data_IF_638366462193
#
_entry.id   IF_638366462193
#
_cell.length_a   1.000
_cell.length_b   1.000
_cell.length_c   1.000
_cell.angle_alpha   90.00
_cell.angle_beta   90.00
_cell.angle_gamma   90.00
#
_symmetry.space_group_name_H-M   'P 1'
#
loop_
_entity.id
_entity.type
_entity.pdbx_description
1 polymer ?
#
# COMPACT_ATOMS: atom_id res chain seq x y z
N UNK A 1 -82.03 6.50 28.14
CA UNK A 1 -81.20 7.23 27.01
C UNK A 1 -79.88 7.62 27.31
N UNK A 2 -78.84 6.88 26.38
CA UNK A 2 -77.48 6.96 26.67
C UNK A 2 -77.17 7.28 25.03
N UNK A 3 -76.09 8.54 25.58
CA UNK A 3 -75.51 8.74 24.68
C UNK A 3 -74.15 8.86 24.92
N UNK A 4 -73.58 7.36 23.96
CA UNK A 4 -72.16 7.01 23.97
C UNK A 4 -71.32 7.98 23.44
N UNK A 5 -70.37 8.20 23.62
CA UNK A 5 -69.17 9.57 23.21
C UNK A 5 -68.22 8.63 23.41
N UNK A 6 -67.82 8.34 21.56
CA UNK A 6 -66.30 7.98 21.36
C UNK A 6 -65.25 8.87 21.18
N UNK A 7 -64.21 8.74 22.24
CA UNK A 7 -62.60 9.07 21.92
C UNK A 7 -62.22 9.02 20.92
N UNK A 8 -61.81 9.36 19.90
CA UNK A 8 -60.76 9.33 18.80
C UNK A 8 -59.75 9.77 18.96
N UNK A 9 -58.79 9.05 20.12
CA UNK A 9 -57.41 9.28 19.97
C UNK A 9 -56.63 9.51 18.86
N UNK A 10 -55.82 10.37 17.87
CA UNK A 10 -55.72 10.57 17.14
C UNK A 10 -53.94 10.74 17.54
N UNK A 11 -53.12 9.47 17.36
CA UNK A 11 -51.65 9.51 17.62
C UNK A 11 -50.87 10.02 16.43
N UNK A 12 -50.62 11.19 16.78
CA UNK A 12 -49.70 11.64 15.41
C UNK A 12 -48.00 11.57 15.53
N UNK A 13 -47.91 9.97 14.97
CA UNK A 13 -46.70 9.68 15.32
C UNK A 13 -45.68 10.53 14.18
N UNK A 14 -44.85 11.16 15.45
CA UNK A 14 -43.72 12.12 14.86
C UNK A 14 -42.58 10.95 13.81
N UNK A 15 -42.50 11.13 12.81
CA UNK A 15 -41.51 11.56 11.82
C UNK A 15 -40.28 11.68 12.28
N UNK A 16 -39.67 11.91 12.63
CA UNK A 16 -38.37 12.38 12.71
C UNK A 16 -37.16 12.24 11.66
N UNK A 17 -36.84 12.71 10.54
CA UNK A 17 -36.00 12.34 9.59
C UNK A 17 -34.93 12.48 10.16
N UNK A 18 -34.32 10.64 10.66
CA UNK A 18 -33.32 10.58 11.03
C UNK A 18 -31.99 10.64 9.26
N UNK A 19 -31.79 11.91 9.94
CA UNK A 19 -30.19 12.75 8.65
C UNK A 19 -29.27 11.89 9.20
N UNK A 20 -28.97 10.69 9.03
CA UNK A 20 -27.94 9.80 8.57
C UNK A 20 -26.51 10.76 8.32
N UNK A 21 -26.14 11.56 9.27
CA UNK A 21 -24.59 11.85 8.65
C UNK A 21 -24.00 10.36 8.50
N UNK A 22 -23.37 10.37 7.36
CA UNK A 22 -22.22 9.75 6.50
C UNK A 22 -21.32 9.80 7.08
N UNK A 23 -20.73 9.30 8.53
CA UNK A 23 -19.47 9.63 9.00
C UNK A 23 -18.79 9.37 7.96
N UNK A 24 -18.09 10.49 6.62
CA UNK A 24 -16.62 10.13 6.02
C UNK A 24 -15.78 9.44 6.79
N UNK A 25 -15.56 7.97 6.39
CA UNK A 25 -14.20 7.07 6.48
C UNK A 25 -13.38 8.25 7.31
N UNK A 26 -12.31 7.94 7.90
CA UNK A 26 -11.14 8.95 8.17
C UNK A 26 -10.17 8.39 7.11
N UNK A 27 -9.61 9.20 6.09
CA UNK A 27 -8.59 8.82 5.04
C UNK A 27 -7.70 8.04 5.54
N UNK A 28 -6.68 6.99 4.50
CA UNK A 28 -6.15 6.19 5.28
C UNK A 28 -4.65 7.36 4.75
N UNK A 29 -3.88 7.32 5.72
CA UNK A 29 -2.72 7.88 5.53
C UNK A 29 -1.44 7.03 5.76
N UNK A 30 -1.07 5.90 5.00
CA UNK A 30 -0.35 4.82 5.69
C UNK A 30 1.06 4.74 5.23
N UNK A 31 1.97 4.17 5.96
CA UNK A 31 3.13 4.03 5.66
C UNK A 31 4.23 2.43 5.92
N UNK A 32 4.89 1.90 5.29
CA UNK A 32 5.39 0.55 5.74
C UNK A 32 6.96 0.99 6.15
N UNK A 33 7.42 0.27 7.24
CA UNK A 33 8.45 0.26 7.73
C UNK A 33 9.09 -0.88 7.73
N UNK A 34 10.18 -0.86 7.28
CA UNK A 34 11.41 -2.69 6.64
C UNK A 34 11.93 -2.41 8.61
N UNK A 35 11.64 -3.56 8.85
CA UNK A 35 11.90 -4.13 10.20
C UNK A 35 13.60 -3.86 9.72
N UNK A 36 14.31 -4.61 8.55
CA UNK A 36 15.92 -4.61 8.45
C UNK A 36 16.29 -3.43 8.34
N UNK A 37 15.59 -2.00 8.06
CA UNK A 37 16.39 -0.61 8.47
C UNK A 37 16.74 -0.48 9.75
N UNK A 38 16.29 -0.99 10.95
CA UNK A 38 16.19 -1.19 12.66
C UNK A 38 17.00 -0.18 12.39
N UNK A 39 18.41 -0.72 12.39
CA UNK A 39 19.65 -0.28 12.82
C UNK A 39 20.00 1.56 12.40
N UNK A 40 19.55 1.40 10.93
CA UNK A 40 19.98 2.64 10.49
C UNK A 40 18.76 3.87 10.96
N UNK A 41 17.55 3.42 10.77
CA UNK A 41 16.23 3.92 10.99
C UNK A 41 15.15 3.08 11.96
N UNK A 42 14.79 3.33 13.50
CA UNK A 42 14.51 2.87 14.11
C UNK A 42 13.20 3.08 14.20
N UNK A 43 12.25 2.65 14.95
CA UNK A 43 10.56 2.90 14.83
C UNK A 43 10.56 4.45 15.63
N UNK A 44 11.28 4.79 16.66
CA UNK A 44 11.27 5.75 17.57
C UNK A 44 11.67 7.51 16.81
N UNK A 45 12.21 6.94 15.09
CA UNK A 45 12.59 8.12 14.44
C UNK A 45 11.10 8.38 13.25
N UNK A 46 10.19 7.44 13.78
CA UNK A 46 9.05 7.96 12.95
C UNK A 46 8.40 8.74 13.32
N UNK A 47 8.02 9.60 12.32
CA UNK A 47 6.92 10.54 12.71
C UNK A 47 5.49 10.37 12.62
N UNK A 48 5.09 9.56 13.82
CA UNK A 48 4.24 8.82 13.50
C UNK A 48 2.71 9.86 13.70
N UNK A 49 2.79 11.32 13.63
CA UNK A 49 1.89 11.93 13.66
C UNK A 49 1.25 12.33 11.98
N UNK A 50 2.26 12.40 11.06
CA UNK A 50 1.80 12.41 9.66
C UNK A 50 0.81 10.72 8.91
N UNK A 51 0.99 9.74 10.46
CA UNK A 51 -0.18 8.48 9.60
C UNK A 51 -0.61 8.20 10.55
N UNK A 52 -2.11 7.20 9.78
CA UNK A 52 -3.14 7.01 10.48
C UNK A 52 -2.80 5.47 10.65
N UNK A 53 -2.10 4.61 9.95
CA UNK A 53 -1.87 3.63 9.92
C UNK A 53 -0.30 2.99 9.54
N UNK A 54 0.45 2.22 10.30
CA UNK A 54 2.27 1.83 10.52
C UNK A 54 2.28 0.40 10.14
N UNK A 55 2.95 -0.10 9.28
CA UNK A 55 3.09 -1.53 8.67
C UNK A 55 4.38 -1.97 8.92
N UNK A 56 4.63 -2.64 10.35
CA UNK A 56 6.06 -3.47 10.48
C UNK A 56 6.02 -4.33 9.21
N UNK A 57 7.03 -4.44 8.52
CA UNK A 57 7.60 -5.17 7.25
C UNK A 57 8.67 -5.94 7.64
N UNK A 58 8.91 -6.61 7.74
CA UNK A 58 7.98 -8.16 7.52
C UNK A 58 7.84 -9.09 8.07
N UNK A 59 6.57 -9.57 9.06
CA UNK A 59 6.71 -11.23 9.24
C UNK A 59 7.05 -12.02 8.22
N UNK A 60 7.54 -13.43 7.83
CA UNK A 60 7.76 -14.37 7.32
C UNK A 60 6.72 -15.62 7.23
N UNK A 61 6.65 -16.05 6.40
CA UNK A 61 5.55 -17.11 6.18
C UNK A 61 6.78 -18.11 5.90
N UNK A 62 6.46 -18.99 6.89
CA UNK A 62 7.54 -20.30 6.79
C UNK A 62 7.34 -20.99 5.92
N UNK A 63 8.16 -21.81 4.96
CA UNK A 63 7.99 -22.57 3.76
C UNK A 63 7.45 -23.58 4.14
N UNK A 64 7.37 -24.80 5.32
CA UNK A 64 7.09 -26.18 5.77
C UNK A 64 6.11 -26.21 6.66
N UNK A 65 6.13 -25.20 7.69
CA UNK A 65 4.89 -25.37 8.20
C UNK A 65 3.82 -24.14 8.04
N UNK A 66 3.87 -23.72 6.61
CA UNK A 66 2.70 -22.65 6.21
C UNK A 66 2.62 -21.73 7.58
N UNK A 67 3.59 -21.56 8.71
CA UNK A 67 3.16 -20.20 9.84
C UNK A 67 3.71 -19.16 9.94
N UNK A 68 3.05 -17.78 10.11
CA UNK A 68 3.80 -16.82 10.52
C UNK A 68 4.85 -16.72 11.70
N UNK A 69 6.07 -16.65 11.21
CA UNK A 69 6.81 -16.49 12.56
C UNK A 69 7.83 -15.12 11.99
N UNK A 70 8.25 -14.54 12.75
CA UNK A 70 9.58 -13.52 13.04
C UNK A 70 10.69 -13.80 11.75
N UNK A 71 11.16 -12.39 11.19
CA UNK A 71 12.38 -13.33 10.42
C UNK A 71 13.54 -13.22 11.37
N UNK A 72 15.15 -14.05 11.03
CA UNK A 72 15.25 -14.65 12.29
C UNK A 72 16.48 -13.62 12.69
N UNK A 73 16.46 -12.33 12.20
CA UNK A 73 16.91 -11.04 12.96
C UNK A 73 16.32 -10.42 14.35
N UNK A 74 15.17 -10.81 13.90
CA UNK A 74 14.45 -10.30 15.11
C UNK A 74 13.72 -11.16 16.29
N UNK A 75 14.30 -11.12 17.02
CA UNK A 75 14.05 -11.86 18.52
C UNK A 75 12.71 -11.43 19.50
N UNK A 76 11.97 -10.90 18.66
CA UNK A 76 10.96 -10.21 19.44
C UNK A 76 10.91 -9.07 19.90
N UNK A 77 12.25 -8.38 19.96
CA UNK A 77 12.27 -7.11 20.47
C UNK A 77 11.84 -5.80 19.41
N UNK A 78 12.14 -6.10 18.18
CA UNK A 78 11.49 -5.60 17.14
C UNK A 78 9.84 -4.86 17.12
N UNK A 79 9.33 -6.21 16.81
CA UNK A 79 8.03 -6.44 16.63
C UNK A 79 7.42 -6.03 17.92
N UNK A 80 7.60 -6.14 18.88
CA UNK A 80 6.91 -6.24 20.68
C UNK A 80 7.51 -4.42 20.55
N UNK A 81 8.58 -3.49 20.52
CA UNK A 81 8.73 -2.21 20.01
C UNK A 81 8.17 -1.77 19.63
N UNK A 82 7.83 -1.75 18.33
CA UNK A 82 7.17 -1.34 17.38
C UNK A 82 5.93 -0.05 17.48
N UNK A 83 5.17 -1.37 17.83
CA UNK A 83 3.38 -0.36 18.07
C UNK A 83 3.69 0.48 19.63
N UNK A 84 4.43 0.13 20.78
CA UNK A 84 4.71 1.18 21.94
C UNK A 84 5.71 2.48 21.17
N UNK A 85 6.73 2.24 20.47
CA UNK A 85 7.22 3.45 20.21
C UNK A 85 6.41 4.34 19.14
N UNK A 86 5.74 4.13 18.10
CA UNK A 86 4.89 4.71 17.09
C UNK A 86 3.95 5.35 17.82
N UNK A 87 3.19 4.34 18.80
CA UNK A 87 1.79 5.06 19.65
C UNK A 87 2.42 6.40 20.81
N UNK A 88 3.58 6.33 21.46
CA UNK A 88 4.19 6.99 22.38
C UNK A 88 4.13 8.99 21.68
N UNK A 89 4.47 8.77 20.12
CA UNK A 89 3.79 10.41 20.22
C UNK A 89 2.31 10.30 19.37
N UNK A 90 1.89 9.25 18.59
CA UNK A 90 0.74 9.43 18.10
C UNK A 90 -0.37 8.22 19.20
N UNK A 91 -1.20 8.21 19.30
CA UNK A 91 -1.69 7.23 20.89
C UNK A 91 -2.67 6.52 19.55
N UNK A 92 -3.06 7.21 18.39
CA UNK A 92 -4.50 7.12 17.87
C UNK A 92 -3.91 6.20 16.32
N UNK A 93 -2.39 6.40 15.70
CA UNK A 93 -1.72 5.26 15.44
C UNK A 93 -2.39 3.76 15.24
N UNK A 94 -2.89 3.00 14.07
CA UNK A 94 -2.94 1.38 13.64
C UNK A 94 -2.05 1.23 13.15
N UNK A 95 -1.39 0.03 13.95
CA UNK A 95 -0.14 -1.10 13.83
C UNK A 95 -0.67 -1.99 12.92
N UNK A 96 -0.41 -2.36 12.36
CA UNK A 96 -0.66 -3.78 11.15
C UNK A 96 1.28 -4.30 11.01
N UNK A 97 0.52 -5.64 11.34
CA UNK A 97 1.96 -6.52 10.51
C UNK A 97 1.52 -7.36 8.90
N UNK A 98 2.74 -6.66 8.47
CA UNK A 98 2.84 -7.08 7.18
C UNK A 98 3.48 -8.62 6.82
N UNK A 99 3.22 -9.31 6.06
CA UNK A 99 3.62 -11.00 5.72
C UNK A 99 4.08 -10.90 4.71
N UNK A 100 5.24 -11.51 4.32
CA UNK A 100 5.91 -11.63 2.66
C UNK A 100 6.23 -13.14 3.40
N UNK A 101 6.47 -13.50 1.58
CA UNK A 101 7.10 -14.86 1.32
C UNK A 101 7.64 -15.14 0.02
N UNK A 102 8.33 -15.70 -0.81
CA UNK A 102 8.22 -15.97 -1.91
C UNK A 102 6.74 -16.55 -2.11
N UNK A 103 6.87 -16.29 -3.94
CA UNK A 103 5.85 -16.85 -4.88
C UNK A 103 5.16 -18.19 -4.73
N UNK A 104 6.03 -19.31 -4.31
CA UNK A 104 5.78 -20.76 -4.41
C UNK A 104 5.51 -21.03 -3.19
N UNK A 105 6.11 -20.59 -1.99
CA UNK A 105 5.12 -20.83 -0.70
C UNK A 105 4.15 -20.06 -0.38
N UNK A 106 3.96 -18.70 -0.66
CA UNK A 106 2.49 -18.48 -0.40
C UNK A 106 1.20 -19.37 -1.98
N UNK A 107 1.56 -19.90 -2.80
CA UNK A 107 1.05 -20.83 -3.97
C UNK A 107 0.79 -21.73 -3.35
N UNK A 108 1.49 -22.27 -2.55
CA UNK A 108 1.44 -23.72 -1.57
C UNK A 108 0.55 -23.84 -0.80
N UNK A 109 0.93 -22.22 0.19
CA UNK A 109 0.29 -22.43 1.79
C UNK A 109 -1.37 -21.51 1.07
N UNK A 110 -1.45 -20.91 -0.11
CA UNK A 110 -3.08 -20.71 -0.28
C UNK A 110 -4.34 -22.16 -0.55
N UNK A 111 -3.38 -23.17 -1.25
CA UNK A 111 -3.86 -24.42 -2.07
C UNK A 111 -4.54 -24.78 -0.92
N UNK A 112 -4.09 -25.07 0.08
CA UNK A 112 -4.43 -26.31 1.32
C UNK A 112 -5.09 -25.98 2.31
N UNK A 113 -6.42 -25.94 2.52
CA UNK A 113 -7.25 -25.84 3.35
C UNK A 113 -6.65 -26.01 4.68
N UNK A 114 -5.54 -26.75 4.87
CA UNK A 114 -4.95 -27.36 6.23
C UNK A 114 -3.65 -26.16 6.04
N UNK A 115 -2.75 -25.43 5.24
CA UNK A 115 -2.19 -24.91 5.03
C UNK A 115 -2.40 -23.25 5.21
N UNK A 116 -3.69 -23.15 4.82
CA UNK A 116 -4.37 -21.77 5.42
C UNK A 116 -4.81 -21.38 6.81
N UNK A 117 -5.51 -22.82 7.53
CA UNK A 117 -5.73 -22.52 8.52
C UNK A 117 -4.14 -22.27 9.72
N UNK A 118 -2.89 -22.65 9.15
CA UNK A 118 -1.76 -22.53 10.05
C UNK A 118 -1.70 -21.14 10.07
N UNK A 119 -1.74 -20.92 8.52
CA UNK A 119 -1.19 -19.19 7.97
C UNK A 119 -2.18 -18.49 8.80
N UNK A 120 -3.58 -18.79 9.21
CA UNK A 120 -4.38 -17.72 9.83
C UNK A 120 -4.44 -17.91 11.31
N UNK A 121 -4.27 -18.97 12.01
CA UNK A 121 -3.87 -19.25 13.49
C UNK A 121 -2.82 -18.42 13.58
N UNK A 122 -1.49 -18.83 13.13
CA UNK A 122 -0.18 -17.86 13.54
C UNK A 122 -0.26 -16.64 13.12
N UNK A 123 -1.15 -15.86 12.09
CA UNK A 123 -0.52 -14.90 11.92
C UNK A 123 -1.98 -13.92 12.71
N UNK A 124 -3.01 -14.17 13.45
CA UNK A 124 -3.48 -13.78 14.17
C UNK A 124 -2.94 -14.29 15.63
N UNK A 125 -2.92 -15.00 16.11
CA UNK A 125 -1.93 -14.92 17.28
C UNK A 125 -0.38 -13.93 17.49
N UNK A 126 0.03 -13.94 16.06
CA UNK A 126 1.32 -12.99 16.04
C UNK A 126 0.69 -11.55 16.51
N UNK A 127 -0.13 -11.07 15.77
CA UNK A 127 -1.21 -9.89 15.69
C UNK A 127 -1.11 -9.51 17.21
N UNK A 128 -2.11 -10.42 18.17
CA UNK A 128 -2.72 -10.25 19.43
C UNK A 128 -1.42 -10.19 20.21
N UNK A 129 -0.36 -11.03 20.19
CA UNK A 129 0.63 -11.53 21.24
C UNK A 129 1.45 -9.99 21.27
N UNK A 130 1.76 -9.50 20.71
CA UNK A 130 2.32 -7.76 20.03
C UNK A 130 1.65 -6.61 19.81
N UNK A 131 -0.15 -6.69 20.63
CA UNK A 131 -0.97 -5.42 20.35
C UNK A 131 -0.83 -5.13 18.97
N UNK A 132 -0.89 -5.99 18.14
CA UNK A 132 -1.27 -5.10 16.55
C UNK A 132 -2.82 -4.77 16.18
N UNK A 133 -3.12 -3.99 15.51
CA UNK A 133 -4.01 -3.46 15.41
C UNK A 133 -5.02 -4.36 13.91
N UNK A 134 -3.73 -4.77 13.28
CA UNK A 134 -4.04 -5.61 12.08
C UNK A 134 -3.35 -6.54 11.37
N UNK A 135 -3.37 -6.93 10.33
CA UNK A 135 -2.61 -7.73 9.19
C UNK A 135 -2.45 -7.32 8.44
N UNK A 136 -1.65 -7.19 7.22
CA UNK A 136 -1.38 -7.21 6.02
C UNK A 136 -0.82 -8.34 5.32
N UNK A 137 -1.01 -8.80 3.78
CA UNK A 137 -0.61 -9.88 2.88
C UNK A 137 0.22 -9.10 2.18
N UNK A 138 1.54 -9.42 1.53
CA UNK A 138 2.26 -9.11 0.47
C UNK A 138 2.53 -9.84 -0.26
N UNK A 139 1.54 -10.49 -1.18
CA UNK A 139 2.30 -11.60 -2.04
C UNK A 139 2.68 -11.18 -3.69
N UNK A 140 3.32 -11.43 -4.23
CA UNK A 140 4.20 -10.51 -5.25
C UNK A 140 4.54 -12.02 -6.16
N UNK A 141 3.55 -12.02 -6.89
CA UNK A 141 2.34 -12.02 -7.18
C UNK A 141 1.75 -13.09 -7.46
N UNK A 142 0.52 -13.52 -6.99
CA UNK A 142 -0.63 -14.60 -7.76
C UNK A 142 -0.33 -15.19 -9.16
N UNK A 143 0.32 -16.36 -9.38
CA UNK A 143 0.58 -16.79 -10.87
C UNK A 143 0.03 -17.44 -12.06
N UNK A 144 -1.29 -17.74 -11.40
CA UNK A 144 -2.39 -18.31 -12.19
C UNK A 144 -4.04 -18.10 -11.42
N UNK A 145 -4.89 -18.10 -12.46
CA UNK A 145 -6.40 -17.97 -11.68
C UNK A 145 -6.44 -18.59 -11.05
N UNK A 146 -5.88 -20.13 -10.29
CA UNK A 146 -6.57 -20.95 -9.23
C UNK A 146 -5.48 -20.52 -8.08
N UNK A 147 -4.25 -19.79 -8.44
CA UNK A 147 -4.03 -18.99 -6.92
C UNK A 147 -4.58 -17.70 -6.89
N UNK A 148 -5.14 -17.09 -7.47
CA UNK A 148 -6.10 -16.14 -7.46
C UNK A 148 -7.48 -16.72 -6.78
N UNK A 149 -8.19 -17.63 -6.94
CA UNK A 149 -8.94 -18.46 -6.39
C UNK A 149 -8.66 -18.88 -5.07
N UNK A 150 -7.88 -19.30 -4.72
CA UNK A 150 -7.10 -19.47 -3.72
C UNK A 150 -6.95 -18.39 -2.50
N UNK A 151 -6.43 -17.72 -3.20
CA UNK A 151 -6.17 -16.09 -2.40
C UNK A 151 -7.69 -15.44 -1.86
N UNK A 152 -8.79 -15.86 -3.16
CA UNK A 152 -10.26 -15.11 -2.49
C UNK A 152 -10.47 -16.65 -1.09
N UNK A 153 -10.76 -17.59 -1.48
CA UNK A 153 -10.73 -18.39 -0.21
C UNK A 153 -10.08 -18.15 0.98
N UNK A 154 -8.53 -17.61 0.98
CA UNK A 154 -7.63 -17.36 2.41
C UNK A 154 -8.23 -16.22 2.88
N UNK A 155 -8.39 -14.75 1.99
CA UNK A 155 -9.58 -13.48 2.70
C UNK A 155 -10.66 -14.26 3.52
N UNK A 156 -11.70 -14.80 2.62
CA UNK A 156 -13.15 -15.22 3.25
C UNK A 156 -12.81 -16.05 4.46
N UNK A 157 -11.67 -17.21 4.81
CA UNK A 157 -11.42 -17.43 5.81
C UNK A 157 -10.36 -17.10 7.00
N UNK A 158 -9.94 -16.06 6.36
CA UNK A 158 -9.20 -15.25 7.29
C UNK A 158 -9.74 -14.24 8.40
N UNK A 159 -10.75 -13.91 7.53
CA UNK A 159 -11.82 -12.46 8.06
C UNK A 159 -12.57 -13.44 8.87
N UNK A 160 -13.52 -14.53 8.62
CA UNK A 160 -14.09 -15.42 9.43
C UNK A 160 -13.59 -15.75 10.98
N UNK A 161 -12.33 -16.00 10.93
CA UNK A 161 -11.44 -16.71 12.16
C UNK A 161 -11.42 -15.53 12.91
N UNK A 162 -10.84 -14.56 12.18
CA UNK A 162 -10.55 -12.77 12.70
C UNK A 162 -11.59 -12.09 13.71
N UNK A 163 -12.73 -12.80 12.98
CA UNK A 163 -14.44 -12.22 13.49
C UNK A 163 -14.53 -12.93 14.58
N UNK A 164 -14.45 -13.94 14.31
CA UNK A 164 -14.37 -15.27 15.71
C UNK A 164 -13.30 -14.86 16.83
N UNK A 165 -12.33 -14.82 16.60
CA UNK A 165 -11.26 -14.32 17.41
C UNK A 165 -12.11 -12.87 18.32
N UNK A 166 -12.23 -12.58 17.20
CA UNK A 166 -12.77 -10.78 18.03
C UNK A 166 -14.03 -11.32 19.33
N UNK A 167 -15.00 -11.62 18.58
CA UNK A 167 -15.99 -12.02 19.55
C UNK A 167 -15.72 -13.40 20.84
N UNK A 168 -14.63 -14.04 20.69
CA UNK A 168 -14.00 -14.84 21.78
C UNK A 168 -13.75 -13.83 22.95
N UNK A 169 -12.62 -13.02 22.06
CA UNK A 169 -11.63 -12.56 23.32
C UNK A 169 -12.45 -11.00 23.51
N UNK A 170 -12.95 -10.73 23.02
CA UNK A 170 -13.41 -8.77 23.37
C UNK A 170 -13.13 -8.03 22.67
N UNK A 171 -11.68 -8.52 22.33
CA UNK A 171 -11.05 -7.12 21.09
C UNK A 171 -11.56 -6.53 20.08
N UNK A 172 -11.67 -5.31 19.82
CA UNK A 172 -11.58 -5.14 18.61
C UNK A 172 -11.19 -5.80 17.64
N UNK A 173 -11.68 -6.29 16.40
CA UNK A 173 -11.84 -7.22 14.87
C UNK A 173 -10.10 -6.64 14.62
N UNK A 174 -9.72 -7.35 13.74
CA UNK A 174 -8.22 -7.27 13.16
C UNK A 174 -8.28 -6.34 11.69
N UNK A 175 -8.03 -5.21 11.75
CA UNK A 175 -7.84 -4.78 10.13
C UNK A 175 -7.14 -5.92 9.58
N UNK A 176 -7.90 -6.09 8.47
CA UNK A 176 -7.04 -7.09 7.43
C UNK A 176 -6.90 -6.05 6.01
N UNK A 177 -5.56 -6.54 5.36
CA UNK A 177 -5.55 -6.00 3.90
C UNK A 177 -4.55 -6.80 3.59
N UNK A 178 -4.02 -6.06 1.79
CA UNK A 178 -3.27 -7.03 1.01
C UNK A 178 -2.52 -5.73 0.33
N UNK A 179 -1.30 -5.80 -0.15
CA UNK A 179 -0.46 -5.24 -0.78
C UNK A 179 -1.08 -6.03 -2.19
N UNK A 180 -1.17 -5.18 -3.08
CA UNK A 180 -2.02 -5.76 -4.56
C UNK A 180 -0.93 -5.10 -5.63
N UNK A 181 -0.89 -5.85 -7.19
CA UNK A 181 -0.42 -5.10 -7.87
C UNK A 181 -0.92 -3.96 -8.50
N UNK A 182 -0.64 -2.70 -9.30
CA UNK A 182 -0.96 -1.87 -9.96
C UNK A 182 -2.27 -1.53 -10.07
N UNK A 183 -2.50 -3.06 -11.21
CA UNK A 183 -3.85 -3.30 -12.01
C UNK A 183 -4.57 -4.25 -11.75
N UNK A 184 -5.99 -4.26 -11.31
CA UNK A 184 -6.55 -5.61 -11.08
C UNK A 184 -6.26 -6.79 -11.61
N UNK A 185 -5.88 -6.76 -12.94
CA UNK A 185 -5.29 -8.27 -13.95
C UNK A 185 -3.44 -7.83 -13.66
N UNK A 186 -3.10 -9.18 -13.76
CA UNK A 186 -1.75 -8.85 -14.00
C UNK A 186 -1.56 -9.84 -14.98
N UNK A 187 -0.12 -8.84 -15.86
CA UNK A 187 0.28 -9.25 -17.37
C UNK A 187 1.18 -9.82 -17.41
N UNK A 188 1.57 -11.40 -17.52
CA UNK A 188 2.56 -12.07 -17.80
C UNK A 188 2.92 -12.32 -19.02
N UNK A 189 4.08 -11.95 -19.41
CA UNK A 189 4.87 -12.53 -20.99
C UNK A 189 4.42 -13.79 -21.49
N UNK A 190 4.52 -14.54 -20.28
CA UNK A 190 3.57 -15.97 -21.01
C UNK A 190 2.16 -16.10 -21.16
N UNK A 191 1.16 -14.81 -21.76
CA UNK A 191 -0.15 -14.49 -21.91
C UNK A 191 -0.94 -15.00 -20.92
N UNK A 192 -0.58 -14.90 -19.68
CA UNK A 192 -1.42 -15.48 -18.64
C UNK A 192 -1.64 -14.55 -17.73
N UNK A 193 -3.04 -14.23 -17.51
CA UNK A 193 -3.64 -12.54 -17.47
C UNK A 193 -4.62 -12.96 -15.95
N UNK A 194 -3.84 -13.64 -14.74
CA UNK A 194 -5.29 -13.60 -13.48
C UNK A 194 -5.26 -12.15 -13.28
N UNK A 195 -6.75 -12.16 -12.49
CA UNK A 195 -7.67 -11.01 -12.05
C UNK A 195 -7.64 -11.42 -10.86
N UNK A 196 -7.63 -10.47 -9.95
CA UNK A 196 -7.62 -10.64 -8.79
C UNK A 196 -8.94 -11.01 -8.07
N UNK A 197 -9.45 -11.75 -7.05
CA UNK A 197 -11.14 -12.12 -6.55
C UNK A 197 -11.42 -11.08 -5.81
N UNK A 198 -12.06 -9.61 -6.81
CA UNK A 198 -12.51 -8.70 -6.11
C UNK A 198 -13.75 -8.64 -5.68
N UNK A 199 -14.51 -9.96 -5.76
CA UNK A 199 -15.84 -9.98 -4.74
C UNK A 199 -15.33 -10.60 -3.42
N UNK A 200 -14.47 -11.50 -3.37
CA UNK A 200 -13.66 -11.52 -1.54
C UNK A 200 -12.93 -10.76 -1.39
N UNK A 201 -11.97 -10.12 -2.42
CA UNK A 201 -11.80 -8.36 -1.45
C UNK A 201 -12.89 -7.83 -1.06
N UNK A 202 -13.64 -7.27 -1.75
CA UNK A 202 -14.49 -6.13 -1.25
C UNK A 202 -15.52 -6.51 0.03
N UNK A 203 -15.50 -8.19 0.37
CA UNK A 203 -16.21 -8.58 1.09
C UNK A 203 -15.21 -9.04 2.39
N UNK A 204 -13.96 -9.08 2.28
CA UNK A 204 -13.19 -9.42 3.46
C UNK A 204 -11.85 -9.20 3.91
N UNK A 205 -11.38 -7.96 3.33
CA UNK A 205 -10.44 -6.76 3.42
C UNK A 205 -11.19 -5.56 3.61
N UNK A 206 -10.44 -4.95 4.92
CA UNK A 206 -11.02 -3.54 5.35
C UNK A 206 -10.62 -2.73 3.57
N UNK A 207 -9.26 -2.84 3.15
CA UNK A 207 -8.47 -2.17 2.19
C UNK A 207 -7.37 -2.95 1.14
N UNK A 208 -7.39 -2.57 0.04
CA UNK A 208 -6.60 -3.23 -0.13
C UNK A 208 -5.01 -1.94 -0.82
N UNK A 209 -3.89 -1.77 -0.49
CA UNK A 209 -2.55 -0.99 -0.93
C UNK A 209 -1.88 -1.46 -2.32
N UNK A 210 -2.95 -0.45 -3.55
CA UNK A 210 -2.40 -0.67 -4.61
C UNK A 210 -1.11 -0.21 -4.94
N UNK A 211 -0.13 -1.18 -4.96
CA UNK A 211 1.44 -0.64 -5.63
C UNK A 211 1.93 0.28 -7.12
N UNK A 212 1.10 1.32 -6.82
CA UNK A 212 1.52 2.43 -7.76
C UNK A 212 2.55 2.66 -8.32
N UNK A 213 3.60 1.84 -8.36
CA UNK A 213 5.35 2.10 -8.82
C UNK A 213 6.14 0.77 -9.38
N UNK A 214 6.87 0.90 -10.06
CA UNK A 214 7.51 0.10 -10.32
C UNK A 214 7.53 -0.37 -11.62
N UNK A 215 6.85 0.66 -12.87
CA UNK A 215 6.67 0.81 -14.05
C UNK A 215 7.51 0.38 -15.50
N UNK A 216 9.06 1.39 -14.62
CA UNK A 216 10.09 0.98 -15.27
C UNK A 216 11.06 0.49 -14.46
N UNK A 217 12.05 -0.19 -14.40
CA UNK A 217 13.42 -0.41 -13.51
C UNK A 217 14.79 -0.54 -14.17
N UNK A 218 15.41 -1.37 -13.63
CA UNK A 218 17.03 -1.62 -14.26
C UNK A 218 16.82 -2.99 -15.30
N UNK A 219 15.09 -3.38 -15.11
CA UNK A 219 15.38 -4.82 -15.84
C UNK A 219 15.20 -4.03 -17.29
N UNK A 220 14.81 -3.23 -17.14
CA UNK A 220 14.86 -2.75 -18.91
C UNK A 220 16.33 -1.93 -19.27
N UNK A 221 17.49 -2.47 -19.15
CA UNK A 221 18.61 -1.81 -18.92
C UNK A 221 19.12 -0.78 -20.14
N UNK A 222 18.34 -0.90 -21.34
CA UNK A 222 18.99 -0.13 -22.52
C UNK A 222 17.80 0.83 -22.64
N UNK A 223 17.17 1.85 -21.46
CA UNK A 223 16.49 2.67 -22.29
C UNK A 223 15.79 3.27 -20.62
N UNK A 224 15.46 4.31 -20.41
CA UNK A 224 15.01 5.27 -19.10
C UNK A 224 13.56 5.17 -18.99
N UNK A 225 13.27 5.46 -18.25
CA UNK A 225 11.35 5.02 -17.87
C UNK A 225 10.97 5.72 -16.62
N UNK A 226 9.76 6.08 -16.30
CA UNK A 226 9.49 7.02 -15.18
C UNK A 226 8.55 5.78 -14.30
N UNK A 227 9.10 5.40 -13.30
CA UNK A 227 8.23 3.90 -12.83
C UNK A 227 7.41 4.30 -11.62
N UNK A 228 6.90 5.31 -11.49
CA UNK A 228 5.76 6.34 -11.15
C UNK A 228 4.97 7.05 -11.49
N UNK A 229 4.74 7.15 -12.70
CA UNK A 229 4.02 7.39 -13.87
C UNK A 229 2.30 8.04 -13.57
N UNK A 230 1.60 9.15 -13.31
CA UNK A 230 0.29 9.37 -12.80
C UNK A 230 -0.39 9.07 -13.96
N UNK A 231 -0.13 9.13 -15.17
CA UNK A 231 -0.48 9.07 -16.57
C UNK A 231 0.53 8.61 -17.47
N UNK A 232 0.17 7.63 -18.48
CA UNK A 232 0.81 7.21 -19.44
C UNK A 232 -0.20 7.52 -20.76
N UNK A 233 0.00 8.61 -21.76
CA UNK A 233 -1.12 8.10 -23.22
C UNK A 233 -0.40 7.16 -23.91
N UNK A 234 0.51 6.76 -23.92
CA UNK A 234 1.60 5.65 -25.04
C UNK A 234 1.49 4.32 -24.51
N UNK A 235 0.78 4.00 -23.05
CA UNK A 235 0.83 2.70 -22.64
C UNK A 235 -0.17 2.59 -21.31
N UNK A 236 -0.06 1.14 -20.60
CA UNK A 236 -1.35 0.60 -19.67
C UNK A 236 -0.24 1.18 -18.23
N UNK A 237 1.55 1.49 -18.29
CA UNK A 237 1.71 1.13 -17.25
C UNK A 237 1.51 2.88 -16.62
N UNK A 238 0.87 3.27 -15.76
CA UNK A 238 0.45 4.14 -14.93
C UNK A 238 -0.26 4.18 -14.15
N UNK A 239 -0.31 4.76 -12.91
CA UNK A 239 -1.07 4.75 -11.60
C UNK A 239 -2.70 5.01 -11.93
N UNK A 240 -2.77 5.74 -12.69
CA UNK A 240 -4.38 6.45 -13.40
C UNK A 240 -4.74 4.80 -14.18
N UNK A 241 -4.49 3.81 -14.88
CA UNK A 241 -5.04 2.76 -15.90
C UNK A 241 -4.92 1.89 -14.56
N UNK A 242 -4.25 1.88 -13.76
CA UNK A 242 -4.29 0.83 -12.89
C UNK A 242 -5.17 0.97 -11.51
N UNK A 243 -5.38 2.26 -11.36
CA UNK A 243 -6.89 2.84 -9.93
C UNK A 243 -7.83 2.40 -11.11
N UNK A 244 -8.06 2.91 -12.02
CA UNK A 244 -9.46 2.61 -13.18
C UNK A 244 -9.66 1.02 -13.47
N UNK A 245 -8.59 0.00 -13.28
CA UNK A 245 -8.68 -1.01 -13.81
C UNK A 245 -9.13 -1.75 -12.24
N UNK A 246 -9.10 -1.55 -11.35
CA UNK A 246 -9.51 -1.73 -9.75
C UNK A 246 -10.75 -1.32 -9.75
N UNK A 247 -11.12 -0.49 -10.17
CA UNK A 247 -12.67 0.53 -10.00
C UNK A 247 -13.69 -0.13 -11.06
N UNK A 248 -12.63 -0.37 -12.17
CA UNK A 248 -14.04 -1.07 -13.36
C UNK A 248 -13.95 -2.26 -13.14
N UNK A 249 -13.30 -3.20 -12.06
CA UNK A 249 -13.68 -4.75 -11.95
C UNK A 249 -14.30 -5.06 -10.76
N UNK A 250 -14.67 -3.42 -10.08
CA UNK A 250 -15.77 -3.35 -8.84
C UNK A 250 -15.21 -3.42 -7.57
N UNK A 251 -13.93 -2.96 -7.52
CA UNK A 251 -13.22 -2.81 -6.06
C UNK A 251 -14.05 -1.37 -5.67
N UNK A 252 -14.76 -0.82 -4.97
CA UNK A 252 -15.34 0.22 -3.85
C UNK A 252 -13.65 1.29 -4.03
N UNK A 253 -13.89 2.49 -4.35
CA UNK A 253 -12.94 3.61 -3.97
C UNK A 253 -12.66 3.89 -2.60
N UNK A 254 -13.80 3.58 -2.26
CA UNK A 254 -13.10 3.19 -0.34
C UNK A 254 -12.69 1.90 -0.12
N UNK A 255 -12.13 1.42 -0.72
CA UNK A 255 -11.31 0.42 -0.53
C UNK A 255 -9.96 0.27 -1.25
N UNK A 256 -9.84 1.44 -1.74
CA UNK A 256 -8.48 1.51 -2.68
C UNK A 256 -7.03 2.91 -1.60
N UNK A 257 -6.41 2.05 -1.40
CA UNK A 257 -5.44 2.73 -0.85
C UNK A 257 -4.45 3.05 -1.89
N UNK A 258 -3.51 4.54 -2.24
CA UNK A 258 -2.78 4.44 -3.48
C UNK A 258 -1.24 4.33 -2.91
N UNK A 259 -0.58 3.87 -3.66
CA UNK A 259 0.43 3.49 -3.57
C UNK A 259 1.88 4.94 -3.92
N UNK A 260 2.62 5.08 -2.73
CA UNK A 260 3.51 6.13 -3.27
C UNK A 260 4.81 5.64 -2.82
N UNK A 261 5.98 5.86 -3.92
CA UNK A 261 7.05 5.59 -3.91
C UNK A 261 7.68 6.63 -3.36
N UNK A 262 8.97 6.14 -2.40
CA UNK A 262 9.96 6.80 -1.60
C UNK A 262 11.17 6.71 -1.86
N UNK A 263 10.87 6.23 -3.50
CA UNK A 263 12.50 5.72 -3.91
C UNK A 263 12.44 6.18 -5.27
N UNK A 264 13.82 5.89 -5.98
CA UNK A 264 13.52 6.21 -7.78
C UNK A 264 14.39 5.01 -8.28
N UNK A 265 13.98 4.67 -9.85
CA UNK A 265 14.59 3.61 -10.65
C UNK A 265 15.78 4.60 -11.32
N UNK A 266 16.86 4.02 -11.96
CA UNK A 266 17.74 4.91 -12.14
C UNK A 266 18.70 4.08 -12.67
N UNK A 267 19.13 4.35 -13.97
CA UNK A 267 20.26 4.14 -15.15
C UNK A 267 21.02 5.06 -15.41
N UNK A 268 22.06 4.45 -15.96
CA UNK A 268 23.39 4.91 -16.79
C UNK A 268 23.00 5.09 -18.22
N UNK A 269 22.74 6.85 -18.63
CA UNK A 269 22.83 7.14 -19.91
C UNK A 269 24.36 6.68 -20.72
N UNK A 270 22.86 6.50 -22.23
CA UNK A 270 24.47 6.30 -22.85
C UNK A 270 24.98 7.31 -23.87
N UNK A 271 24.43 8.57 -23.82
CA UNK A 271 24.73 9.46 -24.42
C UNK A 271 24.02 10.77 -23.41
N UNK A 272 24.61 11.11 -22.58
CA UNK A 272 24.24 11.95 -21.39
C UNK A 272 24.42 13.72 -22.02
N UNK A 273 24.95 14.09 -23.38
CA UNK A 273 25.29 15.21 -23.64
C UNK A 273 24.07 15.50 -24.55
N UNK A 274 23.39 14.58 -24.87
CA UNK A 274 22.15 14.40 -26.34
C UNK A 274 20.84 13.94 -26.06
N UNK A 275 20.48 13.28 -25.09
CA UNK A 275 20.01 12.26 -24.67
C UNK A 275 19.49 11.88 -23.18
N UNK A 276 18.54 12.73 -22.72
CA UNK A 276 18.69 12.53 -21.18
C UNK A 276 17.22 13.04 -21.27
N UNK A 277 15.97 12.79 -21.84
CA UNK A 277 15.04 12.21 -21.23
C UNK A 277 14.23 11.36 -21.13
N UNK A 278 12.72 11.07 -21.24
CA UNK A 278 12.23 9.82 -20.57
C UNK A 278 12.52 8.89 -22.06
N UNK A 279 12.93 7.66 -21.88
CA UNK A 279 12.99 6.82 -23.20
C UNK A 279 14.76 6.77 -23.96
N UNK A 280 15.37 7.70 -22.95
CA UNK A 280 17.01 7.86 -23.36
C UNK A 280 17.75 6.64 -23.21
N UNK A 281 18.63 6.80 -24.16
CA UNK A 281 19.71 5.51 -24.54
C UNK A 281 20.31 5.37 -23.23
N UNK A 282 20.00 4.04 -22.62
CA UNK A 282 20.91 3.67 -21.29
C UNK A 282 21.87 2.37 -21.54
N UNK A 283 22.64 2.11 -20.96
CA UNK A 283 23.94 0.88 -20.55
C UNK A 283 23.81 0.04 -19.79
N UNK A 284 22.36 0.37 -18.96
CA UNK A 284 22.33 -0.66 -17.53
C UNK A 284 21.57 0.13 -15.98
N UNK A 285 21.50 -0.66 -15.22
CA UNK A 285 21.28 0.27 -13.99
C UNK A 285 22.26 0.87 -13.23
N UNK A 286 21.63 2.00 -12.78
CA UNK A 286 22.36 3.42 -12.22
C UNK A 286 22.64 3.34 -10.87
N UNK A 287 22.95 4.24 -9.99
CA UNK A 287 23.08 4.03 -8.92
C UNK A 287 22.62 3.33 -7.89
N UNK A 288 23.27 2.40 -6.79
CA UNK A 288 22.38 1.70 -5.71
C UNK A 288 21.40 0.70 -6.08
N UNK A 289 22.58 -0.10 -7.24
CA UNK A 289 21.91 -1.05 -8.31
C UNK A 289 20.61 -0.79 -9.03
N UNK A 290 20.20 0.34 -9.39
CA UNK A 290 19.26 1.20 -9.66
C UNK A 290 17.81 1.35 -9.02
N UNK A 291 17.95 1.62 -7.83
CA UNK A 291 17.45 1.65 -6.67
C UNK A 291 17.64 2.97 -5.85
N UNK A 292 18.12 3.96 -5.92
CA UNK A 292 18.01 5.03 -4.95
C UNK A 292 17.60 5.17 -4.53
N UNK A 293 17.40 6.03 -2.60
CA UNK A 293 16.49 5.98 -2.12
C UNK A 293 16.03 7.67 -1.86
N UNK A 294 15.14 8.12 -1.56
CA UNK A 294 14.78 9.62 -1.87
C UNK A 294 15.66 10.76 -1.16
N UNK A 295 16.22 10.22 -0.02
CA UNK A 295 17.05 10.99 0.61
C UNK A 295 18.37 11.06 -0.20
N UNK A 296 19.01 9.90 -0.69
CA UNK A 296 20.20 9.85 -1.87
C UNK A 296 20.01 10.37 -3.14
N UNK A 297 18.33 10.55 -3.12
CA UNK A 297 18.65 11.27 -4.64
C UNK A 297 18.53 12.82 -4.24
N UNK A 298 18.15 13.43 -3.69
CA UNK A 298 17.99 14.48 -2.74
C UNK A 298 19.16 15.10 -2.64
N UNK A 299 20.07 14.53 -2.24
CA UNK A 299 21.79 14.92 -1.64
C UNK A 299 22.57 14.50 -2.84
N UNK A 300 22.16 13.62 -3.94
CA UNK A 300 22.67 13.69 -5.25
C UNK A 300 22.23 15.52 -6.40
N UNK A 301 21.19 15.72 -6.03
CA UNK A 301 20.90 16.92 -6.48
C UNK A 301 21.35 17.66 -6.23
N UNK A 302 21.46 17.88 -4.49
CA UNK A 302 22.34 19.00 -3.91
C UNK A 302 23.66 19.22 -4.48
N UNK A 303 24.46 18.50 -4.36
CA UNK A 303 25.74 18.08 -4.79
C UNK A 303 26.53 18.01 -6.04
N UNK A 304 25.38 17.80 -6.61
CA UNK A 304 26.07 17.46 -8.10
C UNK A 304 25.43 18.70 -9.40
N UNK A 305 24.51 19.55 -8.62
CA UNK A 305 24.03 20.70 -9.46
C UNK A 305 22.90 19.68 -10.77
N UNK A 306 22.48 18.77 -10.40
CA UNK A 306 21.76 17.82 -11.40
C UNK A 306 20.38 18.68 -11.86
N UNK A 307 20.06 18.30 -13.21
CA UNK A 307 18.90 19.57 -13.84
C UNK A 307 17.74 18.37 -13.43
N UNK A 308 16.42 18.74 -12.59
CA UNK A 308 15.03 18.11 -11.97
C UNK A 308 14.45 18.75 -13.23
N UNK A 309 13.78 17.65 -13.71
CA UNK A 309 12.40 17.59 -14.89
C UNK A 309 11.17 17.32 -14.22
N UNK A 310 10.07 18.51 -14.70
CA UNK A 310 8.72 17.43 -14.38
C UNK A 310 8.19 17.28 -15.79
N UNK A 311 6.92 16.52 -15.76
CA UNK A 311 7.09 15.95 -17.18
C UNK A 311 5.31 16.43 -16.99
N UNK A 312 4.89 17.57 -17.41
CA UNK A 312 3.34 17.86 -17.45
C UNK A 312 2.37 16.57 -17.80
N UNK A 313 2.89 16.26 -19.20
CA UNK A 313 2.07 14.95 -19.27
C UNK A 313 1.73 13.70 -18.69
N UNK A 314 2.76 13.30 -17.61
CA UNK A 314 3.10 11.47 -17.44
C UNK A 314 2.89 12.63 -15.69
N UNK A 315 2.94 13.85 -15.44
CA UNK A 315 2.85 14.39 -13.77
C UNK A 315 3.57 13.16 -13.16
N UNK A 316 5.20 13.19 -13.83
CA UNK A 316 5.94 12.37 -13.16
C UNK A 316 7.84 13.48 -13.20
N UNK A 317 8.74 12.87 -12.35
CA UNK A 317 9.72 13.75 -12.49
C UNK A 317 10.77 12.71 -12.41
N UNK A 318 11.81 13.30 -13.25
CA UNK A 318 13.10 12.54 -12.89
C UNK A 318 14.31 14.06 -12.81
N UNK A 319 15.64 13.31 -12.71
CA UNK A 319 16.82 13.87 -12.68
C UNK A 319 18.11 13.50 -13.39
N UNK A 320 19.01 14.19 -13.72
CA UNK A 320 20.05 13.69 -14.30
C UNK A 320 21.00 14.51 -14.02
N UNK A 321 22.19 13.65 -13.73
CA UNK A 321 23.32 14.40 -13.27
C UNK A 321 24.69 13.60 -14.36
N UNK A 322 25.48 14.10 -15.63
CA UNK A 322 26.59 13.78 -15.80
C UNK A 322 25.74 12.24 -16.73
N UNK A 323 26.56 10.94 -16.59
CA UNK A 323 25.59 9.95 -17.09
C UNK A 323 24.47 9.49 -15.96
N UNK A 324 24.15 9.73 -14.88
CA UNK A 324 23.07 9.05 -14.33
C UNK A 324 21.90 9.50 -14.63
N UNK A 325 20.61 9.20 -14.34
CA UNK A 325 19.87 9.08 -14.87
C UNK A 325 18.63 8.87 -13.71
N UNK A 326 17.33 9.02 -13.18
CA UNK A 326 16.99 8.74 -12.17
C UNK A 326 15.33 9.46 -11.97
N UNK A 327 14.71 8.27 -12.33
CA UNK A 327 12.91 9.05 -12.63
C UNK A 327 12.65 8.74 -10.95
N UNK A 328 11.86 9.55 -10.28
CA UNK A 328 11.67 8.95 -8.95
C UNK A 328 10.16 10.24 -8.45
N UNK A 329 9.51 10.05 -7.45
CA UNK A 329 8.44 11.33 -7.05
C UNK A 329 9.38 12.76 -6.23
N UNK A 330 8.46 13.58 -6.03
CA UNK A 330 9.04 14.93 -5.65
C UNK A 330 7.80 15.58 -4.88
N UNK A 331 7.84 16.23 -4.01
CA UNK A 331 6.71 17.22 -3.48
C UNK A 331 5.55 17.50 -4.66
N UNK A 332 6.11 17.91 -5.67
CA UNK A 332 4.93 17.90 -6.36
C UNK A 332 4.42 17.06 -7.50
N UNK A 333 4.86 16.06 -7.38
CA UNK A 333 4.76 14.54 -8.07
C UNK A 333 3.65 14.16 -6.98
N UNK A 334 3.83 14.23 -5.97
CA UNK A 334 3.25 13.58 -4.79
C UNK A 334 1.91 14.97 -4.33
N UNK A 335 1.94 16.10 -4.87
CA UNK A 335 0.94 16.80 -4.64
C UNK A 335 0.13 16.58 -5.79
N UNK A 336 0.34 16.24 -7.17
CA UNK A 336 -0.46 15.70 -7.91
C UNK A 336 -1.10 14.44 -7.93
N UNK A 337 -0.65 13.43 -7.38
CA UNK A 337 -0.96 12.08 -6.92
C UNK A 337 -2.08 12.24 -5.76
N UNK A 338 -2.14 12.83 -5.03
CA UNK A 338 -2.78 13.01 -4.19
C UNK A 338 -4.58 13.94 -4.46
N UNK A 339 -4.10 14.86 -5.62
CA UNK A 339 -5.20 15.05 -5.85
C UNK A 339 -5.73 14.37 -7.06
N UNK A 340 -5.38 13.88 -7.65
CA UNK A 340 -6.10 12.48 -8.39
C UNK A 340 -6.99 11.81 -7.28
N UNK A 341 -5.80 10.83 -6.35
CA UNK A 341 -6.60 10.75 -5.21
C UNK A 341 -7.83 10.63 -5.07
N UNK A 342 -7.76 12.38 -4.74
CA UNK A 342 -9.56 13.26 -4.42
C UNK A 342 -10.12 13.01 -5.27
N UNK A 343 -9.87 13.25 -6.76
CA UNK A 343 -10.66 13.53 -8.09
C UNK A 343 -11.49 11.60 -7.94
N UNK A 344 -10.79 10.83 -7.45
CA UNK A 344 -11.70 9.44 -7.75
C UNK A 344 -12.29 8.97 -6.52
N UNK A 345 -12.07 9.80 -5.12
CA UNK A 345 -12.46 9.57 -4.10
C UNK A 345 -11.89 8.17 -3.49
N UNK A 346 -10.61 8.22 -3.62
CA UNK A 346 -9.94 6.74 -2.67
C UNK A 346 -10.05 6.97 -1.10
N UNK A 347 -9.75 5.78 -0.36
CA UNK A 347 -9.74 5.89 0.74
C UNK A 347 -8.33 6.54 1.33
N UNK A 348 -7.63 6.47 0.43
CA UNK A 348 -6.01 7.32 0.80
C UNK A 348 -4.81 6.75 0.24
N UNK A 349 -3.50 7.10 1.65
CA UNK A 349 -2.46 6.83 0.41
C UNK A 349 -1.54 5.84 1.38
N UNK A 350 -0.72 5.19 0.90
CA UNK A 350 0.54 4.15 1.56
C UNK A 350 2.17 4.94 1.34
N UNK A 351 2.95 4.60 1.47
CA UNK A 351 4.38 4.83 1.02
C UNK A 351 5.33 3.70 1.63
N UNK A 352 5.87 3.25 0.37
CA UNK A 352 6.90 2.32 0.71
C UNK A 352 8.33 3.44 0.34
N UNK A 353 9.05 3.16 1.29
CA UNK A 353 8.79 3.30 2.78
C UNK A 353 9.23 4.94 3.19
N UNK A 354 8.65 4.92 4.62
CA UNK A 354 8.66 5.94 5.60
C UNK A 354 10.40 6.24 5.83
N UNK A 355 11.49 5.04 5.86
CA UNK A 355 12.46 5.38 6.53
C UNK A 355 13.38 5.94 5.04
N UNK A 356 13.12 6.17 4.05
CA UNK A 356 13.41 6.82 3.06
C UNK A 356 12.90 8.37 2.65
N UNK A 357 12.82 8.34 3.10
CA UNK A 357 11.83 10.08 3.09
C UNK A 357 12.93 10.85 3.22
N UNK A 358 13.08 12.17 2.88
CA UNK A 358 13.82 13.15 3.03
C UNK A 358 13.63 14.05 4.20
N UNK A 359 13.81 14.16 5.54
CA UNK A 359 13.17 15.18 6.44
C UNK A 359 11.33 15.14 6.43
N UNK A 360 10.92 14.37 6.10
CA UNK A 360 9.39 13.90 6.03
C UNK A 360 8.80 14.92 4.98
N UNK A 361 9.52 15.45 3.68
CA UNK A 361 9.26 16.07 2.83
C UNK A 361 7.95 15.45 1.91
N UNK A 362 8.02 14.14 1.54
CA UNK A 362 6.94 13.81 0.49
C UNK A 362 5.74 13.59 1.81
N UNK A 363 6.18 12.83 3.19
CA UNK A 363 4.71 12.55 4.14
C UNK A 363 3.98 13.99 4.19
N UNK A 364 4.60 14.84 4.49
CA UNK A 364 4.15 16.17 5.17
C UNK A 364 3.48 16.99 3.89
N UNK A 365 3.91 16.96 2.38
CA UNK A 365 3.22 17.20 1.72
C UNK A 365 2.31 16.39 1.36
N UNK A 366 1.91 14.88 1.18
CA UNK A 366 0.65 14.27 1.17
C UNK A 366 0.04 14.59 2.15
N UNK A 367 0.63 14.35 3.21
CA UNK A 367 -0.95 14.90 4.55
C UNK A 367 -1.26 16.36 4.65
N UNK A 368 -0.54 17.31 3.67
CA UNK A 368 -1.44 18.66 3.63
C UNK A 368 -2.23 18.53 2.34
N UNK A 369 -1.73 18.05 1.01
CA UNK A 369 -2.35 18.04 0.11
C UNK A 369 -3.90 17.61 0.15
N UNK A 370 -3.88 15.71 1.16
CA UNK A 370 -4.97 15.25 1.76
C UNK A 370 -6.13 16.09 2.40
N UNK A 371 -5.37 17.00 3.07
CA UNK A 371 -6.27 17.59 3.80
C UNK A 371 -7.15 19.25 3.65
N UNK A 372 -6.29 19.64 2.15
CA UNK A 372 -6.83 21.00 1.32
C UNK A 372 -8.29 20.66 0.81
N UNK A 373 -8.86 19.38 0.94
CA UNK A 373 -10.08 18.80 0.01
C UNK A 373 -10.86 18.68 1.10
#
# INVERSE_FOLDING_TARGET
>A
MDRLLRLITTVLACLSPYCSASSSATPVKAGYWPSYSADSYPPSSINSLLFTHLFYAFAILDNSTFQVQLPAYDDGSLIGGFTSAVKQSNPNVQTLISIQSDKPTFASMASSTSFRKSFITSSIALARNYNYDGLDVDWEYPQSSTDMDNLGTLFSEWRSEANMESAQSGLPPLILTAAVYYAATIVYDVGIQPTYPIDSIAQNLDWVNIMSYDYHGSWEPTKTGEHTALYDPNSDLSTSFGVASWLNAGLSSKQAVLGLAVYGRSWILKNPSSDTGVGAAAVGGGIDGGTPVYYQIVDLINSSNATVVFDDTTASVYTYSGTIWIGYDNPRSISSKVAFLNSKGLLGYFFWTVSFDYQWSLATTASQALAST
#
